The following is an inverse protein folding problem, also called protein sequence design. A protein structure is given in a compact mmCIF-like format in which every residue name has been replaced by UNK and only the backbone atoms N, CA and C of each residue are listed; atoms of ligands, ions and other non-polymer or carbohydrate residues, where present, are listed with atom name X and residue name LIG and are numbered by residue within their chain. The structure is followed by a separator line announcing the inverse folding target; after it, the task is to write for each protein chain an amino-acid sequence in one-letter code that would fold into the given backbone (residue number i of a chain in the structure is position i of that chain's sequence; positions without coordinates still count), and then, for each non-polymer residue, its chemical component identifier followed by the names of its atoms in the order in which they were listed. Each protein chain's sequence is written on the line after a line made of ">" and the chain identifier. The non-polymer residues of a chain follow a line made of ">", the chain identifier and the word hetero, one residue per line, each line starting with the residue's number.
data_IF_649131190052
#
_entry.id   IF_649131190052
#
_cell.length_a   1.000
_cell.length_b   1.000
_cell.length_c   1.000
_cell.angle_alpha   90.00
_cell.angle_beta   90.00
_cell.angle_gamma   90.00
#
_symmetry.space_group_name_H-M   'P 1'
#
loop_
_entity.id
_entity.type
_entity.pdbx_description
1 polymer ?
#
# COMPACT_ATOMS: atom_id res chain seq x y z
N UNK A 1 27.39 -9.11 -17.81
CA UNK A 1 26.30 -8.10 -18.79
C UNK A 1 26.18 -7.01 -17.34
N UNK A 2 27.06 -6.09 -17.03
CA UNK A 2 26.74 -5.34 -15.47
C UNK A 2 25.71 -4.23 -15.33
N UNK A 3 25.22 -3.87 -16.74
CA UNK A 3 24.12 -2.69 -16.00
C UNK A 3 22.26 -2.88 -15.81
N UNK A 4 22.43 -3.79 -16.19
CA UNK A 4 21.14 -4.76 -16.61
C UNK A 4 20.49 -4.89 -15.37
N UNK A 5 21.00 -5.30 -14.60
CA UNK A 5 20.28 -5.64 -12.94
C UNK A 5 19.69 -3.95 -11.82
N UNK A 6 20.74 -3.03 -12.28
CA UNK A 6 20.46 -1.38 -11.69
C UNK A 6 19.20 -0.75 -12.52
N UNK A 7 19.15 -1.15 -13.88
CA UNK A 7 17.85 -0.67 -14.78
C UNK A 7 16.93 -1.28 -14.20
N UNK A 8 16.87 -2.56 -14.07
CA UNK A 8 15.48 -3.40 -13.59
C UNK A 8 14.99 -2.77 -12.27
N UNK A 9 16.13 -2.44 -11.13
CA UNK A 9 16.37 -1.79 -9.82
C UNK A 9 15.35 -0.46 -10.19
N UNK A 10 15.52 -0.13 -10.74
CA UNK A 10 15.59 1.87 -10.99
C UNK A 10 13.63 1.51 -11.72
N UNK A 11 13.20 0.81 -12.61
CA UNK A 11 12.36 0.42 -13.10
C UNK A 11 10.94 -0.04 -12.04
N UNK A 12 11.46 -0.30 -11.30
CA UNK A 12 10.33 -1.26 -10.10
C UNK A 12 10.01 -0.23 -8.95
N UNK A 13 11.47 0.75 -8.74
CA UNK A 13 11.46 1.89 -8.13
C UNK A 13 10.41 2.77 -8.28
N UNK A 14 10.46 3.09 -10.00
CA UNK A 14 9.70 3.95 -10.34
C UNK A 14 8.09 3.57 -10.58
N UNK A 15 7.86 2.95 -10.75
CA UNK A 15 6.38 1.70 -10.47
C UNK A 15 5.53 2.34 -9.87
N UNK A 16 6.61 1.95 -8.45
CA UNK A 16 6.40 2.21 -6.92
C UNK A 16 6.09 3.32 -6.46
N UNK A 17 7.22 4.50 -7.36
CA UNK A 17 6.73 5.59 -6.55
C UNK A 17 5.82 6.49 -7.46
N UNK A 18 5.21 6.21 -8.72
CA UNK A 18 4.38 6.79 -9.90
C UNK A 18 2.96 7.02 -8.86
N UNK A 19 2.36 5.06 -8.68
CA UNK A 19 1.42 4.26 -7.63
C UNK A 19 1.38 5.61 -6.76
N UNK A 20 2.25 5.35 -6.01
CA UNK A 20 2.27 6.40 -4.77
C UNK A 20 2.12 7.66 -4.64
N UNK A 21 2.55 8.08 -5.46
CA UNK A 21 2.23 9.87 -5.90
C UNK A 21 0.70 9.68 -6.29
N UNK A 22 0.22 8.97 -7.40
CA UNK A 22 -1.02 8.98 -7.16
C UNK A 22 -2.19 8.59 -6.10
N UNK A 23 -1.65 7.85 -5.01
CA UNK A 23 -2.48 7.59 -3.89
C UNK A 23 -2.86 9.22 -3.11
N UNK A 24 -1.56 9.78 -3.05
CA UNK A 24 -1.59 10.79 -2.59
C UNK A 24 -2.52 11.87 -3.06
N UNK A 25 -2.58 12.16 -4.51
CA UNK A 25 -3.19 13.07 -4.89
C UNK A 25 -4.76 12.74 -5.20
N UNK A 26 -5.02 11.34 -5.21
CA UNK A 26 -6.09 11.01 -4.88
C UNK A 26 -6.80 11.38 -3.48
N UNK A 27 -6.18 11.27 -2.08
CA UNK A 27 -6.04 11.34 -0.71
C UNK A 27 -6.20 12.79 -0.64
N UNK A 28 -5.57 13.88 -1.36
CA UNK A 28 -5.95 15.32 -1.36
C UNK A 28 -6.72 15.62 -2.15
N UNK A 29 -7.13 15.28 -2.80
CA UNK A 29 -8.43 15.28 -3.97
C UNK A 29 -9.83 14.99 -2.96
N UNK A 30 -10.05 14.17 -2.32
CA UNK A 30 -10.71 13.53 -1.89
C UNK A 30 -11.07 14.66 -0.17
N UNK A 31 -10.11 14.87 0.42
CA UNK A 31 -10.07 15.86 1.74
C UNK A 31 -10.38 17.29 0.98
N UNK A 32 -9.93 17.76 0.06
CA UNK A 32 -10.77 19.06 -0.28
C UNK A 32 -12.21 19.25 -1.00
N UNK A 33 -12.70 18.02 -0.80
CA UNK A 33 -14.15 17.46 -1.20
C UNK A 33 -14.94 17.64 0.00
N UNK A 34 -14.28 16.43 1.43
CA UNK A 34 -14.70 16.03 2.53
C UNK A 34 -14.58 16.29 2.98
N UNK A 35 -13.39 17.07 3.76
CA UNK A 35 -12.68 17.59 4.46
C UNK A 35 -11.92 16.79 5.66
N UNK A 36 -12.15 15.17 5.30
CA UNK A 36 -11.47 14.18 5.84
C UNK A 36 -10.41 13.61 5.23
N UNK A 37 -9.66 12.65 5.03
CA UNK A 37 -8.99 11.33 4.57
C UNK A 37 -9.84 9.94 4.88
N UNK A 38 -9.66 9.50 3.55
CA UNK A 38 -10.65 7.89 3.69
C UNK A 38 -9.38 7.00 4.00
N UNK A 39 -9.81 5.87 4.92
CA UNK A 39 -8.91 4.89 4.68
C UNK A 39 -9.38 3.79 3.49
N UNK A 40 -10.24 4.07 2.83
CA UNK A 40 -10.79 3.27 1.55
C UNK A 40 -10.03 3.43 0.43
N UNK A 41 -9.70 2.11 -0.55
CA UNK A 41 -9.07 2.84 -1.84
C UNK A 41 -9.79 3.58 -2.87
N UNK A 42 -11.26 2.57 -2.81
CA UNK A 42 -12.55 2.76 -3.40
C UNK A 42 -13.75 4.21 -3.20
N UNK A 43 -12.97 4.86 -2.33
CA UNK A 43 -14.13 5.96 -1.85
C UNK A 43 -12.89 7.15 -2.23
N UNK A 44 -11.59 7.46 -2.51
CA UNK A 44 -10.66 7.65 -3.06
C UNK A 44 -10.51 7.70 -4.73
N UNK A 45 -11.10 6.74 -4.71
CA UNK A 45 -10.99 6.43 -6.04
C UNK A 45 -9.94 6.08 -6.65
N UNK A 46 -8.62 5.68 -5.89
CA UNK A 46 -7.03 5.26 -6.22
C UNK A 46 -7.54 3.56 -6.49
N UNK A 47 -7.07 3.48 -8.24
CA UNK A 47 -7.02 2.05 -8.74
C UNK A 47 -5.53 1.72 -9.47
N UNK A 48 -4.79 1.07 -8.87
CA UNK A 48 -3.53 1.16 -9.74
C UNK A 48 -3.68 -0.10 -10.56
N UNK A 49 -2.78 0.36 -12.32
CA UNK A 49 -3.45 -0.61 -13.01
C UNK A 49 -3.25 -2.16 -12.90
N UNK A 50 -3.78 -2.95 -13.43
CA UNK A 50 -3.23 -4.60 -13.61
C UNK A 50 -2.00 -4.21 -13.71
N UNK A 51 -1.41 -5.67 -13.44
CA UNK A 51 -0.09 -5.96 -13.53
C UNK A 51 0.95 -5.38 -12.45
N UNK A 52 0.80 -4.78 -11.07
CA UNK A 52 1.44 -4.19 -10.26
C UNK A 52 2.30 -4.52 -9.27
N UNK A 53 3.79 -4.27 -9.44
CA UNK A 53 4.39 -5.63 -8.87
C UNK A 53 4.35 -5.28 -7.48
N UNK A 54 3.21 -4.23 -6.87
CA UNK A 54 3.93 -3.57 -5.26
C UNK A 54 2.15 -3.92 -4.99
N UNK A 55 1.87 -3.75 -3.36
CA UNK A 55 0.45 -3.82 -3.03
C UNK A 55 0.85 -2.64 -2.31
N UNK A 56 -0.21 -2.28 -2.39
CA UNK A 56 -1.15 -0.85 -1.51
C UNK A 56 -1.39 -1.08 -0.38
N UNK A 57 -1.39 -0.12 0.52
CA UNK A 57 -2.26 -0.35 1.99
C UNK A 57 -2.67 1.12 2.30
N UNK A 58 -3.69 1.16 2.38
CA UNK A 58 -4.48 2.72 2.52
C UNK A 58 -4.64 2.42 3.99
N UNK A 59 -5.02 1.24 4.54
CA UNK A 59 -5.97 1.61 6.13
C UNK A 59 -5.55 0.05 6.52
N UNK A 60 -5.58 -0.59 7.81
CA UNK A 60 -6.27 -1.52 8.05
C UNK A 60 -7.54 -2.19 7.83
N UNK A 61 -8.18 -1.35 7.76
CA UNK A 61 -9.66 -1.53 8.12
C UNK A 61 -9.92 -1.75 6.65
N UNK A 62 -10.97 -1.89 6.45
CA UNK A 62 -11.87 -3.14 5.61
C UNK A 62 -11.21 -4.13 5.20
N UNK A 63 -11.69 -4.13 3.58
CA UNK A 63 -10.98 -5.17 2.95
C UNK A 63 -9.90 -4.85 2.26
N UNK A 64 -9.14 -6.79 1.66
CA UNK A 64 -7.99 -6.37 0.92
C UNK A 64 -8.68 -6.92 -0.46
N UNK A 65 -8.16 -6.24 -1.68
CA UNK A 65 -8.75 -6.39 -3.18
C UNK A 65 -7.46 -7.22 -3.46
N UNK A 66 -7.83 -8.67 -3.39
CA UNK A 66 -6.96 -9.64 -4.34
C UNK A 66 -6.92 -9.98 -5.62
N UNK A 67 -5.54 -10.02 -6.10
CA UNK A 67 -5.27 -9.69 -7.55
C UNK A 67 -4.76 -10.96 -7.81
N UNK A 68 -5.89 -12.12 -7.22
CA UNK A 68 -5.30 -13.48 -7.68
C UNK A 68 -5.66 -14.11 -9.18
N UNK A 69 -6.51 -13.63 -9.51
CA UNK A 69 -7.49 -14.10 -11.28
C UNK A 69 -7.20 -13.26 -11.73
N UNK A 70 -7.20 -13.63 -13.18
CA UNK A 70 -7.22 -13.16 -14.70
C UNK A 70 -8.29 -11.78 -14.79
N UNK A 71 -9.78 -12.29 -14.07
CA UNK A 71 -10.38 -11.03 -13.67
C UNK A 71 -10.56 -10.34 -12.52
N UNK A 72 -10.11 -9.02 -12.03
CA UNK A 72 -10.33 -8.74 -11.56
C UNK A 72 -11.86 -8.65 -10.40
N UNK A 73 -12.19 -8.93 -9.66
CA UNK A 73 -13.49 -8.79 -8.97
C UNK A 73 -13.07 -8.32 -8.02
N UNK A 74 -13.31 -7.01 -7.73
CA UNK A 74 -13.48 -5.69 -6.76
C UNK A 74 -14.71 -5.97 -6.04
N UNK A 75 -14.79 -6.12 -4.72
CA UNK A 75 -15.62 -5.92 -3.92
C UNK A 75 -16.10 -4.57 -3.63
N UNK A 76 -17.07 -4.05 -4.64
CA UNK A 76 -17.31 -2.61 -4.42
C UNK A 76 -18.04 -2.19 -2.83
N UNK A 77 -18.77 -3.39 -2.47
CA UNK A 77 -19.66 -3.58 -1.41
C UNK A 77 -19.11 -3.21 -0.32
N UNK A 78 -18.04 -3.24 0.29
CA UNK A 78 -17.05 -3.12 1.82
C UNK A 78 -15.90 -2.20 1.29
N UNK A 79 -15.82 -1.22 2.16
CA UNK A 79 -14.61 -0.14 2.17
C UNK A 79 -13.14 -1.38 1.65
N UNK A 80 -12.06 -0.62 0.46
CA UNK A 80 -11.01 -1.24 0.18
C UNK A 80 -9.99 -0.84 1.25
N UNK A 81 -9.33 -1.50 2.31
CA UNK A 81 -8.50 -0.80 2.97
C UNK A 81 -7.20 -1.07 2.26
N UNK A 82 -6.73 -2.64 0.89
CA UNK A 82 -5.55 -2.91 0.77
C UNK A 82 -6.30 -3.18 -0.50
N UNK A 83 -4.74 -3.16 -1.79
CA UNK A 83 -5.04 -3.65 -2.83
C UNK A 83 -3.67 -4.65 -2.65
N UNK A 84 -3.62 -5.95 -3.40
CA UNK A 84 -2.62 -6.95 -3.33
C UNK A 84 -1.60 -6.19 -4.52
N UNK A 85 -0.33 -7.07 -4.51
CA UNK A 85 0.27 -7.43 -5.97
C UNK A 85 -0.08 -7.93 -6.98
N UNK A 86 -0.31 -8.08 -8.16
CA UNK A 86 -0.49 -9.00 -9.05
C UNK A 86 -0.06 -10.07 -9.18
N UNK A 87 -0.54 -11.07 -7.85
CA UNK A 87 0.02 -12.33 -7.65
C UNK A 87 -0.81 -13.24 -8.87
N UNK A 88 -1.76 -13.14 -9.75
CA UNK A 88 -2.08 -13.83 -10.71
C UNK A 88 -0.96 -13.70 -12.06
N UNK A 89 -0.23 -12.20 -11.99
CA UNK A 89 1.02 -11.86 -13.29
C UNK A 89 2.42 -12.16 -12.75
N UNK A 90 2.89 -12.54 -11.22
CA UNK A 90 3.82 -12.44 -11.12
C UNK A 90 4.00 -13.76 -10.34
N UNK A 91 3.10 -14.81 -10.17
CA UNK A 91 3.17 -15.82 -9.55
C UNK A 91 3.31 -15.44 -7.79
N UNK A 92 2.71 -16.31 -6.83
CA UNK A 92 2.80 -16.09 -5.54
C UNK A 92 1.51 -16.02 -4.87
N UNK A 93 1.39 -15.65 -3.55
CA UNK A 93 0.44 -15.96 -2.49
C UNK A 93 0.33 -14.10 -2.38
N UNK A 94 -0.97 -13.87 -2.51
CA UNK A 94 -1.75 -12.95 -2.62
C UNK A 94 -2.25 -12.58 -0.74
N UNK A 95 -1.60 -11.55 0.00
CA UNK A 95 -2.27 -11.29 1.19
C UNK A 95 -1.93 -10.07 1.64
N UNK A 96 -2.86 -9.76 2.44
CA UNK A 96 -2.46 -8.31 3.35
C UNK A 96 -1.55 -8.81 4.56
N UNK A 97 -0.14 -8.06 4.51
CA UNK A 97 0.86 -8.24 5.82
C UNK A 97 -0.02 -7.98 7.03
N UNK A 98 0.57 -8.54 7.89
CA UNK A 98 0.07 -8.37 9.09
C UNK A 98 0.64 -7.25 10.11
N UNK A 99 0.27 -6.38 10.18
CA UNK A 99 0.87 -5.18 10.84
C UNK A 99 0.27 -5.54 12.83
N UNK A 100 2.34 -5.72 12.95
CA UNK A 100 1.89 -5.95 14.15
C UNK A 100 2.30 -4.30 15.11
N UNK A 101 1.31 -3.45 15.62
CA UNK A 101 1.78 -1.94 16.46
C UNK A 101 2.81 -2.90 17.46
N UNK A 102 4.15 -2.57 17.22
CA UNK A 102 4.86 -2.62 18.29
C UNK A 102 4.92 -1.32 18.48
N UNK A 103 3.98 -0.71 19.70
CA UNK A 103 3.98 0.55 20.24
C UNK A 103 5.47 0.67 21.28
N UNK A 104 6.10 1.68 20.69
CA UNK A 104 7.24 1.87 21.88
C UNK A 104 6.80 1.98 23.75
N UNK A 105 6.82 0.49 24.17
CA UNK A 105 7.45 0.02 25.45
C UNK A 105 8.37 0.58 25.80
N UNK A 106 7.97 1.77 26.48
CA UNK A 106 9.12 2.85 27.23
C UNK A 106 9.67 1.45 28.06
N UNK A 107 11.34 1.27 27.66
CA UNK A 107 11.58 0.57 29.33
C UNK A 107 11.11 1.16 30.48
N UNK A 108 10.79 0.43 31.47
CA UNK A 108 10.50 0.78 32.31
C UNK A 108 10.95 1.45 34.20
N UNK A 109 12.68 1.79 33.30
CA UNK A 109 13.13 2.83 33.31
C UNK A 109 12.93 4.13 32.43
N UNK A 110 12.41 4.66 32.95
CA UNK A 110 12.12 6.75 32.08
C UNK A 110 13.07 6.98 31.40
N UNK A 111 13.55 8.33 30.69
CA UNK A 111 14.84 8.90 29.99
C UNK A 111 15.65 8.93 31.14
N UNK A 112 16.86 8.31 31.13
CA UNK A 112 17.86 8.38 31.94
C UNK A 112 18.70 9.46 31.28
N UNK A 113 19.38 10.47 31.75
CA UNK A 113 19.41 11.37 31.46
C UNK A 113 21.07 11.47 31.64
N UNK A 114 21.55 10.47 32.08
CA UNK A 114 22.95 10.51 32.08
C UNK A 114 23.80 9.91 31.21
N UNK A 115 24.35 10.66 30.45
CA UNK A 115 25.22 10.85 29.51
C UNK A 115 26.63 10.13 30.05
N UNK A 116 26.99 9.01 29.61
CA UNK A 116 28.09 8.31 29.60
C UNK A 116 28.61 8.18 28.29
#
# INVERSE_FOLDING_TARGET
>A
IPNFIKFQARSKQSEAKTNLKALYTAQKSFFSEKDRYSGYSNEIGFAPERGNRYGYIVSELGVAELRTDAVVTVSDTEGIGAISYDSFRFGGTAARPAFAPANFAAAAGGWTNTWG
#
